data_IF_644110163194
#
_entry.id   IF_644110163194
#
_cell.length_a   1.000
_cell.length_b   1.000
_cell.length_c   1.000
_cell.angle_alpha   90.00
_cell.angle_beta   90.00
_cell.angle_gamma   90.00
#
_symmetry.space_group_name_H-M   'P 1'
#
loop_
_entity.id
_entity.type
_entity.pdbx_description
1 polymer ?
#
# COMPACT_ATOMS: atom_id res chain seq x y z
N UNK A 1 10.77 -5.74 -9.74
CA UNK A 1 9.63 -6.09 -9.26
C UNK A 1 8.83 -7.40 -9.07
N UNK A 2 9.22 -7.97 -7.64
CA UNK A 2 8.75 -9.06 -8.08
C UNK A 2 7.86 -9.66 -6.68
N UNK A 3 6.44 -10.77 -6.40
CA UNK A 3 5.46 -10.85 -5.46
C UNK A 3 4.75 -12.11 -5.52
N UNK A 4 4.14 -12.57 -4.66
CA UNK A 4 2.80 -13.84 -4.64
C UNK A 4 1.57 -13.26 -4.98
N UNK A 5 1.17 -12.00 -5.55
CA UNK A 5 0.44 -11.53 -5.51
C UNK A 5 -0.66 -12.47 -6.69
N UNK A 6 -2.10 -12.38 -6.66
CA UNK A 6 -2.70 -13.11 -7.42
C UNK A 6 -3.02 -12.24 -9.26
N UNK A 7 -2.16 -11.17 -8.94
CA UNK A 7 -2.53 -10.83 -10.18
C UNK A 7 -0.67 -10.20 -10.62
N UNK A 8 -0.25 -9.73 -11.88
CA UNK A 8 0.77 -9.06 -12.11
C UNK A 8 0.83 -7.68 -11.63
N UNK A 9 2.07 -7.74 -11.04
CA UNK A 9 2.28 -6.22 -10.05
C UNK A 9 2.90 -5.30 -11.43
N UNK A 10 1.94 -4.23 -11.21
CA UNK A 10 2.10 -2.76 -11.90
C UNK A 10 2.32 -2.10 -10.99
N UNK A 11 3.52 -0.78 -11.36
CA UNK A 11 3.52 0.86 -11.10
C UNK A 11 3.08 1.32 -11.93
N UNK A 12 2.23 2.42 -10.86
CA UNK A 12 1.32 3.54 -11.87
C UNK A 12 1.37 4.68 -11.09
N UNK A 13 1.31 5.50 -11.39
CA UNK A 13 1.04 7.16 -11.01
C UNK A 13 -0.16 7.65 -10.47
N UNK A 14 0.10 7.39 -9.18
CA UNK A 14 -0.83 7.98 -7.63
C UNK A 14 -1.07 9.34 -8.36
N UNK A 15 -2.67 9.55 -8.70
CA UNK A 15 -3.47 10.99 -9.29
C UNK A 15 -4.90 10.18 -9.11
N UNK A 16 -5.58 11.27 -8.92
CA UNK A 16 -6.76 11.36 -8.86
C UNK A 16 -7.40 10.96 -10.07
N UNK A 17 -8.49 9.87 -10.03
CA UNK A 17 -9.37 9.24 -10.97
C UNK A 17 -8.66 7.57 -11.12
N UNK A 18 -6.77 7.53 -10.78
CA UNK A 18 -6.47 6.18 -11.48
C UNK A 18 -7.21 5.31 -10.70
N UNK A 19 -7.00 4.04 -11.40
CA UNK A 19 -7.45 2.58 -10.63
C UNK A 19 -6.70 2.06 -9.80
N UNK A 20 -6.72 2.06 -8.27
CA UNK A 20 -5.92 1.02 -7.56
C UNK A 20 -5.86 0.20 -7.08
N UNK A 21 -6.52 -0.89 -7.52
CA UNK A 21 -6.33 -2.44 -8.03
C UNK A 21 -5.99 -2.69 -9.09
N UNK A 22 -5.49 -4.19 -9.29
CA UNK A 22 -5.85 -4.66 -10.62
C UNK A 22 -6.83 -5.72 -11.08
N UNK A 23 -7.86 -5.84 -10.04
CA UNK A 23 -8.68 -6.85 -10.36
C UNK A 23 -10.26 -6.12 -9.91
N UNK A 24 -9.79 -4.66 -9.67
CA UNK A 24 -10.92 -4.15 -9.13
C UNK A 24 -10.67 -2.39 -10.15
N UNK A 25 -12.51 -2.33 -10.14
CA UNK A 25 -12.46 -0.54 -10.97
C UNK A 25 -12.69 0.59 -9.88
N UNK A 26 -12.34 0.14 -9.02
CA UNK A 26 -12.42 1.58 -7.75
C UNK A 26 -11.02 2.56 -7.92
N UNK A 27 -11.27 3.87 -7.63
CA UNK A 27 -10.43 4.87 -8.10
C UNK A 27 -9.94 5.41 -6.73
N UNK A 28 -8.91 6.53 -7.14
CA UNK A 28 -8.26 7.66 -5.91
C UNK A 28 -9.28 8.70 -5.85
N UNK A 29 -9.79 9.20 -5.16
CA UNK A 29 -10.61 10.33 -4.53
C UNK A 29 -9.69 11.35 -4.51
N UNK A 30 -8.85 11.41 -3.79
CA UNK A 30 -8.23 12.11 -3.12
C UNK A 30 -6.24 11.92 -2.98
N UNK A 31 -5.73 12.75 -2.89
CA UNK A 31 -4.20 12.32 -2.59
C UNK A 31 -3.46 13.84 -1.70
N UNK A 32 -3.03 13.30 -0.77
CA UNK A 32 -1.84 14.43 -0.18
C UNK A 32 -1.28 14.80 -1.04
N UNK A 33 -0.92 16.31 -0.90
CA UNK A 33 -0.25 17.21 -2.47
C UNK A 33 1.25 15.93 -2.09
N UNK A 34 1.96 15.82 -0.80
CA UNK A 34 3.00 15.47 -0.92
C UNK A 34 3.47 13.85 -1.43
N UNK A 35 2.64 13.27 -2.22
CA UNK A 35 2.28 12.18 -2.76
C UNK A 35 1.71 12.17 -3.94
N UNK A 36 1.50 13.41 -4.66
CA UNK A 36 0.82 13.72 -6.15
C UNK A 36 2.30 12.88 -7.07
N UNK A 37 1.38 12.54 -8.18
CA UNK A 37 2.34 11.48 -8.97
C UNK A 37 3.50 10.98 -8.48
N UNK A 38 3.55 10.56 -7.48
CA UNK A 38 4.31 9.31 -6.77
C UNK A 38 3.80 7.73 -7.61
N UNK A 39 4.70 7.31 -7.49
CA UNK A 39 5.35 5.69 -8.07
C UNK A 39 3.71 4.79 -6.71
N UNK A 40 2.90 4.18 -7.63
CA UNK A 40 2.61 3.02 -6.40
C UNK A 40 2.51 1.74 -6.95
N UNK A 41 2.37 0.86 -6.49
CA UNK A 41 2.05 -0.74 -6.66
C UNK A 41 0.46 -1.33 -6.85
N UNK A 42 0.29 -1.31 -7.75
CA UNK A 42 -1.06 -2.15 -7.76
C UNK A 42 -0.88 -3.77 -7.73
N UNK A 43 -1.61 -4.11 -6.94
CA UNK A 43 -2.13 -5.07 -5.87
C UNK A 43 -3.23 -5.69 -6.37
N UNK A 44 -3.92 -6.85 -6.27
CA UNK A 44 -5.19 -7.48 -6.18
C UNK A 44 -5.82 -7.15 -4.90
N UNK A 45 -7.02 -7.04 -5.21
CA UNK A 45 -7.59 -6.94 -3.27
C UNK A 45 -7.78 -8.12 -3.20
N UNK A 46 -8.09 -9.28 -3.83
CA UNK A 46 -8.35 -10.61 -3.81
C UNK A 46 -6.81 -10.76 -2.71
N UNK A 47 -5.65 -10.25 -2.58
CA UNK A 47 -4.59 -10.99 -1.84
C UNK A 47 -4.62 -10.01 -0.19
N UNK A 48 -6.18 -9.69 0.10
CA UNK A 48 -6.47 -9.15 1.04
C UNK A 48 -6.26 -9.85 2.49
N UNK A 49 -6.33 -11.37 2.19
CA UNK A 49 -6.60 -11.83 3.16
C UNK A 49 -4.84 -12.90 3.01
N UNK A 50 -3.75 -12.08 2.34
CA UNK A 50 -2.54 -12.94 2.45
C UNK A 50 -1.67 -12.58 3.83
N UNK A 51 -1.26 -13.67 3.97
CA UNK A 51 -0.34 -13.88 5.37
C UNK A 51 0.71 -14.16 5.35
N UNK A 52 1.72 -14.34 3.94
CA UNK A 52 2.94 -14.36 3.93
C UNK A 52 3.75 -13.53 4.95
N UNK A 53 4.73 -13.73 5.25
CA UNK A 53 6.04 -13.28 6.10
C UNK A 53 6.65 -12.28 4.81
N UNK A 54 6.59 -12.47 3.64
CA UNK A 54 7.01 -11.53 2.30
C UNK A 54 5.93 -11.42 0.77
N UNK A 55 5.21 -10.70 0.82
CA UNK A 55 4.81 -10.77 -0.14
C UNK A 55 4.74 -10.09 -1.38
N UNK A 56 5.36 -8.90 -1.66
CA UNK A 56 6.18 -8.03 -2.06
C UNK A 56 7.81 -7.80 -2.19
N UNK A 57 8.82 -7.95 -3.36
CA UNK A 57 9.68 -7.60 -3.07
C UNK A 57 9.93 -6.38 -4.21
N UNK A 58 10.80 -5.31 -4.02
CA UNK A 58 11.16 -4.00 -4.80
C UNK A 58 12.68 -3.46 -4.61
N UNK A 59 13.01 -3.00 -5.64
CA UNK A 59 14.24 -1.99 -5.67
C UNK A 59 14.09 -0.52 -5.69
N UNK A 60 14.85 -0.10 -5.01
CA UNK A 60 14.88 1.38 -4.87
C UNK A 60 16.25 1.48 -5.32
N UNK A 61 16.31 2.47 -6.48
CA UNK A 61 17.88 3.00 -6.65
C UNK A 61 18.45 3.84 -5.63
N UNK A 62 17.45 4.95 -4.98
CA UNK A 62 17.45 6.32 -4.34
C UNK A 62 17.12 6.23 -2.99
N UNK A 63 17.59 6.58 -1.94
CA UNK A 63 17.19 6.96 -0.76
C UNK A 63 15.31 7.39 -1.04
N UNK A 64 14.59 6.69 -0.33
CA UNK A 64 13.34 6.89 -0.69
C UNK A 64 12.48 6.45 1.21
N UNK A 65 11.05 7.27 0.64
CA UNK A 65 10.19 6.95 1.38
C UNK A 65 8.72 5.89 1.15
N UNK A 66 8.39 5.34 1.52
CA UNK A 66 7.90 4.19 1.19
C UNK A 66 6.30 4.21 2.29
N UNK A 67 5.27 4.50 1.96
CA UNK A 67 3.85 4.83 1.97
C UNK A 67 2.85 4.03 2.08
N UNK A 68 2.38 3.52 2.85
CA UNK A 68 1.65 1.64 2.91
C UNK A 68 -0.03 2.96 3.27
N UNK A 69 -0.99 2.89 2.90
CA UNK A 69 -2.34 3.34 3.07
C UNK A 69 -2.85 1.62 3.33
N UNK A 70 -3.53 1.65 4.66
CA UNK A 70 -3.74 0.66 5.19
C UNK A 70 -5.31 0.54 5.17
N UNK A 71 -6.24 -0.11 5.65
CA UNK A 71 -7.51 -0.21 5.80
C UNK A 71 -7.61 0.19 7.56
N UNK A 72 -8.23 1.53 7.61
CA UNK A 72 -8.44 1.85 8.76
C UNK A 72 -9.53 0.78 10.25
N UNK A 73 -10.03 -0.32 9.34
CA UNK A 73 -10.79 -0.89 10.54
C UNK A 73 -10.20 -1.93 10.62
N UNK A 74 -9.03 -1.96 10.67
CA UNK A 74 -7.91 -3.04 11.08
C UNK A 74 -7.63 -2.60 12.56
N UNK A 75 -7.86 -3.87 13.56
CA UNK A 75 -8.03 -3.91 14.79
C UNK A 75 -6.67 -4.08 15.25
N UNK A 76 -5.94 -4.69 14.55
CA UNK A 76 -4.40 -4.76 14.56
C UNK A 76 -3.72 -5.01 13.12
N UNK A 77 -2.37 -4.18 13.16
CA UNK A 77 -1.50 -4.10 12.39
C UNK A 77 -0.68 -4.97 12.35
N UNK A 78 -0.14 -5.61 10.54
CA UNK A 78 0.51 -6.74 10.51
C UNK A 78 1.96 -6.20 11.07
N UNK A 79 2.88 -7.03 11.53
CA UNK A 79 4.17 -6.92 12.48
C UNK A 79 5.14 -6.16 11.59
N UNK A 80 4.56 -6.44 10.21
CA UNK A 80 6.16 -5.52 9.65
C UNK A 80 5.57 -4.04 9.31
N UNK A 81 4.06 -3.94 9.44
CA UNK A 81 3.78 -2.31 9.48
C UNK A 81 3.76 -1.47 10.83
N UNK A 82 3.85 -1.97 11.99
CA UNK A 82 4.12 -1.85 13.12
C UNK A 82 5.77 -0.65 13.17
N UNK A 83 6.51 -1.23 12.56
CA UNK A 83 7.37 -0.10 12.32
C UNK A 83 7.78 1.40 11.45
N UNK A 84 6.20 1.36 11.06
CA UNK A 84 6.13 2.77 10.07
C UNK A 84 5.27 3.67 10.88
N UNK A 85 5.68 5.10 11.01
CA UNK A 85 4.81 6.25 11.45
C UNK A 85 3.98 6.61 10.65
N UNK A 86 2.17 6.48 11.69
CA UNK A 86 1.63 6.96 11.12
C UNK A 86 1.68 8.36 10.52
N UNK A 87 0.67 8.65 9.75
CA UNK A 87 0.52 10.23 9.21
C UNK A 87 -0.68 10.60 9.15
N UNK A 88 -1.47 12.02 9.85
CA UNK A 88 -2.57 12.44 10.10
C UNK A 88 -3.42 12.51 8.73
N UNK A 89 -2.96 12.59 7.50
CA UNK A 89 -3.50 12.28 6.44
C UNK A 89 -3.93 11.01 5.69
N UNK A 90 -5.03 11.11 4.93
CA UNK A 90 -5.83 9.89 4.70
C UNK A 90 -5.68 9.63 3.11
N UNK A 91 -5.66 8.10 2.55
CA UNK A 91 -5.57 8.81 0.97
C UNK A 91 -7.08 7.97 0.35
N UNK A 92 -7.54 9.18 0.00
CA UNK A 92 -9.46 9.38 -0.35
C UNK A 92 -8.82 8.10 -1.81
N UNK A 93 -10.48 7.26 -1.20
CA UNK A 93 -10.56 6.07 -2.55
C UNK A 93 -12.28 6.68 -2.83
N UNK A 94 -12.83 5.92 -3.95
CA UNK A 94 -13.89 5.64 -3.97
C UNK A 94 -14.85 4.40 -3.71
N UNK A 95 -14.39 3.40 -3.21
CA UNK A 95 -14.57 2.43 -2.51
C UNK A 95 -16.10 2.01 -1.83
N UNK A 96 -17.03 1.86 -2.10
CA UNK A 96 -18.53 2.11 -1.42
C UNK A 96 -18.49 1.43 -0.10
N UNK A 97 -17.57 0.98 0.39
CA UNK A 97 -17.82 0.43 1.79
C UNK A 97 -16.26 0.94 2.72
N UNK A 98 -15.62 1.52 2.08
CA UNK A 98 -14.52 2.76 2.39
C UNK A 98 -13.58 4.32 1.71
N UNK A 99 -13.95 5.20 2.61
CA UNK A 99 -13.68 6.32 1.91
C UNK A 99 -12.17 6.77 1.86
N UNK A 100 -11.77 6.27 2.86
CA UNK A 100 -10.18 7.02 2.91
C UNK A 100 -9.50 5.37 3.79
N UNK A 101 -8.09 5.48 3.49
CA UNK A 101 -7.15 4.58 3.83
C UNK A 101 -5.93 5.62 4.92
N UNK A 102 -5.84 4.67 5.84
CA UNK A 102 -4.72 5.79 6.93
C UNK A 102 -3.69 5.55 6.20
N UNK A 103 -2.34 6.58 6.28
CA UNK A 103 -0.93 6.18 5.80
C UNK A 103 -0.48 6.12 6.53
N UNK A 104 0.73 5.32 6.72
CA UNK A 104 2.05 4.83 7.39
C UNK A 104 3.10 4.85 6.24
N UNK A 105 4.23 5.89 6.76
CA UNK A 105 5.21 6.10 6.31
C UNK A 105 6.46 5.45 7.17
N UNK A 106 7.60 4.94 6.27
CA UNK A 106 9.15 4.53 6.38
C UNK A 106 9.85 4.97 5.51
N UNK A 107 11.13 5.27 6.21
CA UNK A 107 12.53 6.09 4.70
C UNK A 107 13.12 4.79 5.01
N UNK A 108 13.90 4.45 3.56
CA UNK A 108 14.76 3.47 3.28
C UNK A 108 16.05 3.99 2.58
N UNK A 109 17.05 3.64 2.65
CA UNK A 109 18.00 3.98 2.07
C UNK A 109 17.80 3.04 0.57
N UNK A 110 18.42 3.10 -0.60
CA UNK A 110 18.88 2.65 -1.18
C UNK A 110 19.10 1.27 -1.77
N UNK A 111 18.18 0.00 -2.26
CA UNK A 111 18.30 -1.17 -1.64
C UNK A 111 16.95 -1.90 -2.05
N UNK A 112 16.97 -3.33 -1.91
CA UNK A 112 15.81 -4.19 -1.48
C UNK A 112 15.14 -3.74 -0.79
N UNK A 113 13.97 -4.48 -0.96
CA UNK A 113 12.63 -3.25 0.38
C UNK A 113 11.64 -4.49 0.03
N UNK A 114 11.46 -4.99 1.20
CA UNK A 114 10.30 -6.44 1.30
C UNK A 114 9.00 -5.97 2.40
N UNK A 115 7.79 -6.30 1.87
CA UNK A 115 7.09 -6.18 2.86
C UNK A 115 6.15 -7.31 2.71
N UNK A 116 5.45 -7.35 3.93
CA UNK A 116 4.71 -8.57 4.53
C UNK A 116 3.21 -8.79 3.17
N UNK A 117 2.55 -9.81 3.86
CA UNK A 117 1.00 -9.83 3.52
C UNK A 117 0.34 -8.64 4.22
N UNK A 118 -1.24 -8.72 3.99
CA UNK A 118 -2.19 -8.08 4.63
C UNK A 118 -2.29 -8.04 6.14
N UNK A 119 -2.39 -9.45 5.87
CA UNK A 119 -2.80 -10.28 7.50
C UNK A 119 -1.76 -10.83 7.88
N UNK A 120 -0.59 -10.51 7.65
CA UNK A 120 0.84 -11.04 8.03
C UNK A 120 0.65 -11.08 9.85
N UNK A 121 1.18 -12.36 10.43
CA UNK A 121 1.36 -12.60 11.82
C UNK A 121 0.45 -12.72 12.48
N UNK A 122 -0.12 -11.54 13.34
CA UNK A 122 -1.39 -11.73 14.20
C UNK A 122 -2.56 -10.53 13.78
N UNK A 123 -2.45 -9.63 12.18
CA UNK A 123 -2.98 -8.33 11.93
C UNK A 123 -4.40 -9.07 11.73
N UNK A 124 -5.48 -8.54 12.11
CA UNK A 124 -6.50 -8.36 11.90
C UNK A 124 -7.29 -7.44 11.72
N UNK A 125 -8.81 -7.28 11.30
CA UNK A 125 -9.93 -6.75 10.73
C UNK A 125 -9.61 -5.73 9.17
N UNK A 126 -8.50 -5.74 9.20
CA UNK A 126 -7.86 -5.10 7.31
C UNK A 126 -9.13 -6.13 6.67
N UNK A 127 -9.91 -5.14 5.54
CA UNK A 127 -11.60 -5.81 4.82
C UNK A 127 -10.99 -5.63 3.30
N UNK A 128 -9.68 -4.68 3.01
CA UNK A 128 -9.02 -4.76 1.80
C UNK A 128 -7.89 -4.70 1.59
N UNK A 129 -7.06 -5.01 0.56
CA UNK A 129 -5.41 -5.21 0.73
C UNK A 129 -4.94 -3.57 0.68
N UNK A 130 -4.02 -3.62 1.35
CA UNK A 130 -2.84 -2.54 1.24
C UNK A 130 -2.37 -1.50 -0.10
N UNK A 131 -2.16 -0.35 -0.22
CA UNK A 131 -1.25 0.34 -1.23
C UNK A 131 -0.26 0.38 -0.81
N UNK A 132 0.78 0.51 -1.40
CA UNK A 132 2.47 0.51 -1.58
C UNK A 132 2.69 1.42 -2.21
N UNK A 133 2.95 3.03 -1.85
CA UNK A 133 3.74 3.71 -3.05
C UNK A 133 5.21 4.48 -2.49
N UNK A 134 5.88 4.64 -3.36
CA UNK A 134 7.09 4.88 -3.10
C UNK A 134 7.89 6.29 -3.48
N UNK A 135 8.08 7.11 -2.87
CA UNK A 135 8.49 8.61 -2.99
C UNK A 135 9.72 8.35 -3.24
N UNK A 136 10.28 8.69 -4.36
CA UNK A 136 12.29 8.86 -3.90
C UNK A 136 12.06 10.35 -3.64
N UNK A 137 13.57 10.19 -2.31
CA UNK A 137 13.88 11.47 -2.16
C UNK A 137 14.85 12.43 -3.06
#
# INVERSE_FOLDING_TARGET
>A
LSGSSKVKLQTVKLAVGAVYYADRTYKIKSVPSYLANTSFIKAANDDKINTQNTFLTFKVSRASTVYVAYDPRAKKLPTWLQGFTKVSEQLGIDDPKLAGMNLYKKDYAAGTISVGGNLSGSATGALCQYILIVKEN
#
